data_IF_810687624815
#
_entry.id   IF_810687624815
#
_cell.length_a   1.000
_cell.length_b   1.000
_cell.length_c   1.000
_cell.angle_alpha   90.00
_cell.angle_beta   90.00
_cell.angle_gamma   90.00
#
_symmetry.space_group_name_H-M   'P 1'
#
loop_
_entity.id
_entity.type
_entity.pdbx_description
1 polymer ?
#
# COMPACT_ATOMS: atom_id res chain seq x y z
N UNK A 1 3.03 25.70 5.68
CA UNK A 1 2.60 25.18 6.95
C UNK A 1 3.08 24.18 7.29
N UNK A 2 3.34 23.31 6.21
CA UNK A 2 3.43 21.86 6.74
C UNK A 2 4.60 21.54 5.71
N UNK A 3 5.89 20.69 6.30
CA UNK A 3 6.49 20.16 5.15
C UNK A 3 6.61 18.61 5.32
N UNK A 4 6.61 18.09 4.22
CA UNK A 4 6.45 16.43 4.45
C UNK A 4 7.98 16.18 3.43
N UNK A 5 9.13 15.49 4.35
CA UNK A 5 10.45 15.52 3.41
C UNK A 5 10.74 14.12 3.24
N UNK A 6 11.44 13.81 2.08
CA UNK A 6 11.83 12.16 1.99
C UNK A 6 13.02 12.45 1.23
N UNK A 7 14.04 12.22 1.84
CA UNK A 7 15.51 12.04 1.98
C UNK A 7 16.07 10.57 1.36
N UNK A 8 15.28 9.30 1.08
CA UNK A 8 15.44 8.45 0.16
C UNK A 8 15.60 8.98 -1.21
N UNK A 9 16.58 8.32 -2.00
CA UNK A 9 16.56 8.76 -3.47
C UNK A 9 15.86 7.11 -3.66
N UNK A 10 15.61 6.12 -3.23
CA UNK A 10 14.83 4.77 -4.07
C UNK A 10 13.57 5.42 -3.43
N UNK A 11 13.06 5.07 -4.61
CA UNK A 11 11.23 4.45 -4.70
C UNK A 11 10.92 3.56 -3.74
N UNK A 12 9.63 3.84 -2.59
CA UNK A 12 9.23 2.84 -1.77
C UNK A 12 7.83 3.13 -1.53
N UNK A 13 7.16 2.11 -0.68
CA UNK A 13 5.65 2.53 -0.03
C UNK A 13 5.79 3.85 0.72
N UNK A 14 6.68 4.27 1.54
CA UNK A 14 6.61 5.60 2.28
C UNK A 14 7.08 6.60 1.19
N UNK A 15 7.84 6.37 0.23
CA UNK A 15 7.70 7.78 -1.00
C UNK A 15 6.79 7.70 -1.83
N UNK A 16 5.76 6.92 -1.83
CA UNK A 16 4.68 6.77 -2.99
C UNK A 16 3.43 7.44 -2.20
N UNK A 17 3.48 6.93 -0.58
CA UNK A 17 2.30 7.59 0.39
C UNK A 17 2.47 9.37 0.07
N UNK A 18 4.22 9.80 0.17
CA UNK A 18 4.06 11.03 0.26
C UNK A 18 3.78 11.98 -0.94
N UNK A 19 4.03 11.39 -1.75
CA UNK A 19 4.07 11.29 -3.23
C UNK A 19 2.23 11.69 -3.43
N UNK A 20 1.80 10.92 -2.84
CA UNK A 20 0.04 10.58 -2.97
C UNK A 20 -0.73 11.78 -2.20
N UNK A 21 -0.55 11.69 -0.98
CA UNK A 21 -0.68 12.50 0.21
C UNK A 21 -0.88 14.07 -0.11
N UNK A 22 0.26 14.32 -0.27
CA UNK A 22 0.86 16.14 -0.44
C UNK A 22 -0.06 16.51 -1.58
N UNK A 23 -0.54 16.30 -2.66
CA UNK A 23 -1.70 16.87 -3.46
C UNK A 23 -2.90 16.91 -3.31
N UNK A 24 -3.15 15.71 -2.46
CA UNK A 24 -5.24 16.16 -1.96
C UNK A 24 -4.49 16.70 -0.45
N UNK A 25 -3.69 16.75 -0.02
CA UNK A 25 -3.59 17.69 1.00
C UNK A 25 -3.25 19.41 1.11
N UNK A 26 -3.08 19.34 0.06
CA UNK A 26 -2.56 20.75 -0.72
C UNK A 26 -3.72 21.64 -0.87
N UNK A 27 -4.85 21.03 -1.20
CA UNK A 27 -6.59 21.26 -0.94
C UNK A 27 -6.86 22.08 0.20
N UNK A 28 -6.47 21.32 1.51
CA UNK A 28 -7.14 21.91 2.53
C UNK A 28 -6.13 22.59 3.06
N UNK A 29 -5.08 22.87 3.33
CA UNK A 29 -3.36 22.90 3.94
C UNK A 29 -2.34 23.11 2.75
N UNK A 30 -1.68 24.48 3.10
CA UNK A 30 -0.13 25.08 2.46
C UNK A 30 0.77 23.88 3.40
N UNK A 31 0.87 22.79 2.38
CA UNK A 31 2.16 21.74 2.70
C UNK A 31 2.81 21.65 1.36
N UNK A 32 4.27 20.98 1.27
CA UNK A 32 4.93 20.92 0.43
C UNK A 32 5.65 19.70 0.76
N UNK A 33 6.19 18.72 -0.19
CA UNK A 33 7.50 17.94 -0.28
C UNK A 33 8.94 18.61 -0.29
N UNK A 34 9.68 17.41 0.09
CA UNK A 34 11.14 17.92 0.09
C UNK A 34 11.91 16.37 -0.21
N UNK A 35 12.93 17.11 -0.82
CA UNK A 35 13.75 15.69 -0.99
C UNK A 35 13.93 15.54 -2.93
N UNK A 36 14.83 13.93 -2.98
CA UNK A 36 15.57 14.45 -4.34
C UNK A 36 14.70 13.82 -5.43
N UNK A 37 13.42 13.11 -4.91
CA UNK A 37 12.63 12.59 -6.04
C UNK A 37 10.72 12.83 -5.99
N UNK A 38 11.20 14.08 -5.99
CA UNK A 38 9.70 14.40 -5.37
C UNK A 38 9.97 14.50 -7.18
N UNK A 39 8.30 14.24 -7.86
CA UNK A 39 7.80 14.66 -8.79
C UNK A 39 7.18 16.40 -8.68
N UNK A 40 7.36 17.04 -10.52
CA UNK A 40 7.06 18.31 -10.80
C UNK A 40 5.55 18.41 -10.48
N UNK A 41 4.81 17.53 -10.39
CA UNK A 41 3.47 17.76 -10.22
C UNK A 41 3.08 17.62 -8.99
N UNK A 42 4.26 17.94 -8.19
CA UNK A 42 3.86 17.49 -6.77
C UNK A 42 4.38 18.87 -5.68
N UNK A 43 3.40 19.60 -4.84
CA UNK A 43 3.68 20.60 -4.14
C UNK A 43 5.16 20.36 -3.95
N UNK A 44 6.28 20.90 -3.97
CA UNK A 44 7.72 21.20 -3.45
C UNK A 44 8.57 21.87 -3.07
N UNK A 45 9.59 21.86 -1.97
CA UNK A 45 10.41 22.69 -1.56
C UNK A 45 11.70 22.41 -1.99
N UNK A 46 12.64 22.97 -2.43
CA UNK A 46 13.85 22.78 -2.45
C UNK A 46 14.61 22.42 -1.11
N UNK A 47 15.75 21.29 -0.75
CA UNK A 47 16.17 21.16 0.15
C UNK A 47 17.51 22.13 0.75
N UNK A 48 17.73 23.13 -0.05
CA UNK A 48 18.61 23.96 0.68
C UNK A 48 17.92 24.95 0.87
N UNK A 49 16.58 25.47 0.68
CA UNK A 49 15.45 26.63 1.45
C UNK A 49 15.05 25.93 2.81
N UNK A 50 15.09 24.59 3.23
CA UNK A 50 15.05 24.21 4.50
C UNK A 50 16.08 25.28 5.29
N UNK A 51 17.36 24.94 5.33
CA UNK A 51 18.20 25.93 5.58
C UNK A 51 18.14 27.40 6.41
N UNK A 52 17.49 28.07 4.55
CA UNK A 52 17.51 29.56 4.56
C UNK A 52 15.65 29.68 5.05
N UNK A 53 14.83 29.00 4.93
CA UNK A 53 14.02 29.25 5.60
C UNK A 53 13.75 30.24 6.91
N UNK A 54 12.89 31.22 6.84
CA UNK A 54 12.46 31.98 7.92
C UNK A 54 12.84 30.93 9.45
N UNK A 55 12.85 31.33 10.65
CA UNK A 55 12.97 30.67 11.46
C UNK A 55 11.00 30.59 12.28
N UNK A 56 10.44 31.52 12.12
CA UNK A 56 8.86 31.39 12.39
C UNK A 56 8.42 30.88 10.80
N UNK A 57 7.13 30.04 11.10
CA UNK A 57 6.54 29.55 10.11
C UNK A 57 5.47 30.81 9.82
N UNK A 58 4.76 30.39 8.28
CA UNK A 58 3.73 31.46 8.53
C UNK A 58 2.46 31.29 8.75
N UNK A 59 2.42 30.09 10.08
CA UNK A 59 1.12 30.16 10.09
C UNK A 59 0.82 31.52 11.56
N UNK A 60 -0.34 31.85 11.70
CA UNK A 60 -0.19 32.66 12.79
C UNK A 60 0.45 32.74 14.43
N UNK A 61 0.48 31.34 14.58
CA UNK A 61 1.07 31.08 15.82
C UNK A 61 2.68 31.20 15.64
N UNK A 62 3.10 31.40 14.38
CA UNK A 62 4.29 30.99 13.83
C UNK A 62 4.92 29.55 13.82
N UNK A 63 4.19 28.48 13.74
CA UNK A 63 4.66 27.32 13.95
C UNK A 63 4.96 26.72 12.18
N UNK A 64 5.44 25.95 12.21
CA UNK A 64 5.44 25.30 11.33
C UNK A 64 5.62 23.45 11.84
N UNK A 65 4.87 22.85 10.98
CA UNK A 65 5.18 20.92 10.58
C UNK A 65 5.93 20.55 10.50
N UNK A 66 6.54 19.67 10.89
CA UNK A 66 7.67 18.62 9.63
C UNK A 66 6.88 17.47 10.22
N UNK A 67 6.42 16.71 9.46
CA UNK A 67 5.62 15.27 8.99
C UNK A 67 7.32 14.39 8.67
N UNK A 68 7.38 14.00 9.23
CA UNK A 68 8.68 12.65 9.33
C UNK A 68 7.81 11.32 9.10
N UNK A 69 8.60 10.39 8.32
CA UNK A 69 8.51 8.91 8.33
C UNK A 69 9.02 7.94 8.41
N UNK A 70 10.34 8.74 8.50
CA UNK A 70 12.27 7.80 8.41
C UNK A 70 12.63 8.55 9.84
N UNK A 71 13.37 7.36 10.71
CA UNK A 71 14.48 8.11 11.59
C UNK A 71 15.10 9.35 10.98
N UNK A 72 15.89 9.34 9.42
CA UNK A 72 16.47 10.18 9.37
C UNK A 72 16.18 11.43 8.73
N UNK A 73 14.37 11.47 8.60
CA UNK A 73 13.77 12.68 8.64
C UNK A 73 13.21 13.11 9.93
N UNK A 74 13.29 12.25 10.86
CA UNK A 74 13.40 12.65 12.16
C UNK A 74 14.29 13.40 12.90
N UNK A 75 15.57 12.96 12.57
CA UNK A 75 16.84 13.58 12.82
C UNK A 75 17.26 14.74 12.15
N UNK A 76 16.79 15.11 10.92
CA UNK A 76 16.68 16.12 9.94
C UNK A 76 15.58 17.18 10.57
N UNK A 77 14.51 17.20 11.12
CA UNK A 77 13.59 18.28 11.45
C UNK A 77 14.30 18.68 13.35
N UNK A 78 14.63 17.49 13.66
CA UNK A 78 15.32 17.86 15.35
C UNK A 78 16.60 18.69 14.82
N UNK A 79 17.54 18.69 13.86
CA UNK A 79 18.44 19.28 13.58
C UNK A 79 17.92 20.79 12.88
N UNK A 80 17.08 20.84 12.22
CA UNK A 80 16.36 22.21 11.94
C UNK A 80 15.61 23.08 13.00
N UNK A 81 15.18 22.48 13.89
CA UNK A 81 14.20 22.67 15.56
C UNK A 81 15.68 23.39 16.49
N UNK A 82 16.66 22.67 16.54
CA UNK A 82 17.32 23.05 17.56
C UNK A 82 19.14 23.36 17.72
N UNK A 83 18.95 23.25 16.27
CA UNK A 83 20.82 23.46 15.42
C UNK A 83 20.29 24.63 14.88
N UNK A 84 19.27 24.73 14.10
CA UNK A 84 18.86 26.17 13.51
C UNK A 84 17.52 27.50 13.98
N UNK A 85 17.29 26.53 15.20
CA UNK A 85 16.62 27.56 15.74
C UNK A 85 14.90 27.49 14.86
N UNK A 86 14.52 26.69 14.27
CA UNK A 86 13.03 26.89 13.54
C UNK A 86 12.14 26.25 14.04
N UNK A 87 11.21 27.08 14.20
CA UNK A 87 9.60 27.16 15.05
C UNK A 87 9.14 25.40 14.35
N UNK A 88 9.53 24.43 14.59
CA UNK A 88 8.60 23.38 14.12
C UNK A 88 8.03 22.73 15.29
N UNK A 89 7.23 21.63 14.89
CA UNK A 89 6.08 20.67 15.40
C UNK A 89 6.80 19.90 14.48
N UNK A 90 7.04 18.51 15.31
CA UNK A 90 7.43 17.70 14.75
C UNK A 90 6.75 16.09 15.01
N UNK A 91 6.19 15.69 14.17
CA UNK A 91 5.29 14.22 13.68
C UNK A 91 6.21 13.69 13.17
N UNK A 92 5.42 12.34 13.30
CA UNK A 92 6.30 11.06 12.75
C UNK A 92 4.74 10.37 12.85
N UNK A 93 5.01 9.31 11.26
CA UNK A 93 4.60 8.51 10.82
C UNK A 93 5.12 7.01 10.99
N UNK A 94 4.61 6.26 12.11
CA UNK A 94 5.19 4.91 11.87
C UNK A 94 4.23 3.69 10.92
N UNK A 95 4.76 3.09 10.20
CA UNK A 95 4.03 1.84 9.57
C UNK A 95 4.86 0.63 10.02
N UNK A 96 5.74 0.61 10.87
CA UNK A 96 6.81 -0.46 11.50
C UNK A 96 5.70 -1.49 11.93
N UNK A 97 5.83 -2.73 12.43
CA UNK A 97 5.14 -3.78 13.11
C UNK A 97 6.32 -4.53 13.11
N UNK A 98 7.23 -3.94 14.10
CA UNK A 98 8.24 -4.60 14.96
C UNK A 98 8.87 -3.67 16.03
N UNK A 99 9.67 -4.61 17.08
CA UNK A 99 10.28 -3.98 18.14
C UNK A 99 10.66 -2.75 17.26
N UNK A 100 10.68 -1.49 18.03
CA UNK A 100 11.58 -0.15 17.56
C UNK A 100 12.90 -0.55 18.82
N UNK A 101 13.90 0.06 17.58
CA UNK A 101 15.34 0.45 18.03
C UNK A 101 15.60 1.55 19.19
N UNK A 102 16.43 1.41 20.06
CA UNK A 102 16.91 2.11 21.16
C UNK A 102 16.63 3.91 20.63
N UNK A 103 17.59 3.64 19.14
CA UNK A 103 17.49 5.38 18.61
C UNK A 103 15.87 5.88 18.22
N UNK A 104 15.22 4.76 17.63
CA UNK A 104 14.38 5.25 16.99
C UNK A 104 12.90 5.31 18.32
N UNK A 105 13.14 4.82 19.16
CA UNK A 105 12.50 5.20 20.42
C UNK A 105 13.09 6.28 20.96
N UNK A 106 14.45 6.94 20.57
CA UNK A 106 14.63 7.81 21.65
C UNK A 106 14.20 9.28 20.88
N UNK A 107 13.76 9.23 19.39
CA UNK A 107 13.72 9.68 18.60
C UNK A 107 11.88 10.00 18.56
N UNK A 108 11.45 9.37 18.60
CA UNK A 108 9.61 9.36 18.51
C UNK A 108 9.43 9.79 19.74
N UNK A 109 9.82 9.77 20.99
CA UNK A 109 9.75 10.46 22.35
C UNK A 109 9.89 12.22 22.13
N UNK A 110 10.55 12.49 21.19
CA UNK A 110 10.98 14.19 20.65
C UNK A 110 9.91 14.36 19.86
N UNK A 111 9.27 13.26 19.05
CA UNK A 111 7.39 14.25 18.50
C UNK A 111 6.70 14.66 19.20
N UNK A 112 6.22 15.75 18.57
CA UNK A 112 4.90 16.82 18.85
C UNK A 112 3.80 15.86 19.14
N UNK A 113 3.84 14.99 17.87
CA UNK A 113 2.74 14.02 17.61
C UNK A 113 3.08 12.81 16.90
N UNK A 114 2.20 11.74 17.09
CA UNK A 114 3.15 10.19 16.67
C UNK A 114 1.43 9.61 15.86
N UNK A 115 1.46 9.23 14.72
CA UNK A 115 0.39 8.48 14.08
C UNK A 115 1.01 6.88 13.90
N UNK A 116 0.39 6.06 13.89
CA UNK A 116 0.51 5.08 13.55
C UNK A 116 -0.66 4.67 12.69
N UNK A 117 -0.02 3.49 11.32
CA UNK A 117 -1.19 3.30 10.17
C UNK A 117 -1.92 1.97 10.12
N UNK A 118 -1.86 1.35 11.76
CA UNK A 118 -2.54 0.57 12.27
C UNK A 118 -2.75 0.24 13.55
N UNK A 119 -3.98 -0.66 14.14
CA UNK A 119 -3.94 -1.55 15.58
C UNK A 119 -2.39 -1.61 16.16
N UNK A 120 -2.53 -2.70 15.04
CA UNK A 120 -1.55 -3.57 14.72
C UNK A 120 0.48 -2.56 15.23
N UNK A 121 0.21 -1.93 14.50
CA UNK A 121 1.65 -0.92 14.05
C UNK A 121 1.50 0.20 15.67
N UNK A 122 0.59 0.27 16.13
CA UNK A 122 0.75 1.25 17.77
C UNK A 122 0.59 0.36 18.65
N UNK A 123 0.15 -0.80 18.52
CA UNK A 123 0.85 -1.94 19.60
C UNK A 123 2.61 -2.13 19.96
N UNK A 124 3.55 -1.40 18.55
CA UNK A 124 4.77 -1.87 18.82
C UNK A 124 5.56 -0.34 19.30
N UNK A 125 4.79 0.86 19.48
CA UNK A 125 4.77 2.30 20.15
C UNK A 125 4.84 2.41 21.60
N UNK A 126 5.79 2.90 22.23
CA UNK A 126 5.78 2.70 23.65
C UNK A 126 4.51 3.50 24.30
N UNK A 127 4.06 4.83 22.90
CA UNK A 127 3.62 5.64 23.64
C UNK A 127 2.51 5.50 22.71
N UNK A 128 1.17 5.08 22.67
CA UNK A 128 0.40 4.42 21.60
C UNK A 128 -0.12 5.97 21.03
N UNK A 129 0.02 6.55 19.82
CA UNK A 129 -0.33 7.12 19.07
C UNK A 129 -2.20 7.56 18.29
N UNK A 130 -2.16 8.36 17.22
CA UNK A 130 -3.54 8.37 16.48
C UNK A 130 -3.14 7.53 15.86
N UNK A 131 -4.73 6.47 15.54
CA UNK A 131 -4.46 5.45 14.32
C UNK A 131 -5.28 6.07 13.49
N UNK A 132 -4.47 6.05 12.23
CA UNK A 132 -4.61 6.62 10.85
C UNK A 132 -4.14 5.66 10.13
N UNK A 133 -5.29 4.96 9.32
CA UNK A 133 -4.94 3.91 8.49
C UNK A 133 -4.44 4.22 7.15
N UNK A 134 -3.66 3.72 5.93
CA UNK A 134 -3.62 4.57 4.71
C UNK A 134 -4.98 4.16 3.82
N UNK A 135 -4.72 5.16 3.18
CA UNK A 135 -6.23 5.16 1.95
C UNK A 135 -5.34 5.02 0.52
N UNK A 136 -6.50 5.07 -0.10
CA UNK A 136 -5.91 4.71 -1.92
C UNK A 136 -7.07 5.82 -2.54
N UNK A 137 -6.46 6.64 -3.93
CA UNK A 137 -6.61 6.65 -4.93
C UNK A 137 -7.85 6.00 -5.54
N UNK A 138 -9.73 6.33 -4.70
CA UNK A 138 -10.57 5.62 -5.04
C UNK A 138 -11.11 6.23 -6.58
N UNK A 139 -10.60 6.82 -7.36
CA UNK A 139 -10.92 7.26 -8.34
C UNK A 139 -10.33 7.09 -9.46
N UNK A 140 -8.97 7.02 -9.66
CA UNK A 140 -8.16 5.91 -10.12
C UNK A 140 -8.11 4.46 -9.94
N UNK A 141 -8.16 3.91 -9.07
CA UNK A 141 -8.63 2.41 -8.36
C UNK A 141 -10.26 2.51 -8.22
N UNK A 142 -10.50 2.53 -9.77
CA UNK A 142 -12.19 1.88 -10.10
C UNK A 142 -12.53 1.40 -11.20
N UNK A 143 -13.52 0.10 -10.60
CA UNK A 143 -14.22 -0.62 -12.00
C UNK A 143 -13.66 -0.27 -13.63
N UNK A 144 -13.56 -0.75 -14.21
CA UNK A 144 -13.77 -0.95 -15.81
C UNK A 144 -14.86 -0.59 -16.19
N UNK A 145 -15.43 0.24 -17.14
CA UNK A 145 -17.08 0.33 -17.57
C UNK A 145 -17.02 -1.31 -18.50
N UNK A 146 -15.98 -1.30 -19.07
CA UNK A 146 -15.82 -2.45 -19.78
C UNK A 146 -14.45 -3.01 -19.84
N UNK A 147 -14.90 -4.68 -19.07
CA UNK A 147 -13.97 -5.80 -18.47
C UNK A 147 -13.13 -5.78 -19.52
N UNK A 148 -14.05 -6.61 -20.82
CA UNK A 148 -13.79 -6.91 -21.30
C UNK A 148 -13.02 -6.78 -22.71
N UNK A 149 -13.12 -5.11 -23.19
CA UNK A 149 -12.28 -4.65 -24.09
C UNK A 149 -10.72 -4.33 -23.39
N UNK A 150 -11.16 -3.68 -21.97
CA UNK A 150 -9.35 -3.69 -21.19
C UNK A 150 -8.49 -5.33 -21.46
N UNK A 151 -9.41 -6.45 -20.86
CA UNK A 151 -8.96 -7.57 -20.98
C UNK A 151 -8.19 -8.14 -22.58
N UNK A 152 -8.84 -7.92 -23.97
CA UNK A 152 -8.30 -7.72 -25.08
C UNK A 152 -6.58 -6.70 -25.46
N UNK A 153 -7.01 -5.52 -25.06
CA UNK A 153 -6.18 -4.37 -25.15
C UNK A 153 -4.83 -4.92 -24.01
N UNK A 154 -4.81 -5.30 -23.14
CA UNK A 154 -3.63 -5.98 -22.46
C UNK A 154 -3.40 -7.44 -22.89
N UNK A 155 -4.03 -8.09 -24.10
CA UNK A 155 -3.44 -9.25 -24.76
C UNK A 155 -3.94 -10.39 -23.46
N UNK A 156 -5.52 -10.16 -22.77
CA UNK A 156 -5.55 -11.19 -21.32
C UNK A 156 -6.87 -12.13 -21.91
N UNK A 157 -6.46 -13.13 -21.68
CA UNK A 157 -7.73 -14.19 -22.26
C UNK A 157 -9.21 -13.23 -21.56
N UNK A 158 -9.91 -13.21 -22.94
CA UNK A 158 -11.17 -12.39 -22.44
C UNK A 158 -12.41 -13.34 -21.88
N UNK A 159 -12.23 -14.39 -21.92
CA UNK A 159 -13.71 -15.63 -21.56
C UNK A 159 -13.01 -16.10 -20.46
N UNK A 160 -11.93 -15.84 -19.82
CA UNK A 160 -11.40 -16.85 -18.91
C UNK A 160 -11.85 -16.07 -17.08
N UNK A 161 -11.76 -16.88 -16.37
CA UNK A 161 -11.73 -16.60 -14.87
C UNK A 161 -10.39 -16.21 -14.47
N UNK A 162 -9.89 -14.58 -14.21
CA UNK A 162 -9.17 -14.28 -14.13
C UNK A 162 -8.51 -14.27 -11.94
N UNK A 163 -7.63 -15.09 -12.31
CA UNK A 163 -6.90 -14.88 -10.57
C UNK A 163 -5.37 -14.02 -10.16
N UNK A 164 -5.54 -12.95 -9.84
CA UNK A 164 -3.90 -12.01 -9.86
C UNK A 164 -3.33 -12.21 -8.40
N UNK A 165 -2.29 -12.21 -8.57
CA UNK A 165 -1.29 -11.87 -7.27
C UNK A 165 -0.21 -10.75 -7.76
N UNK A 166 -0.37 -9.93 -7.33
CA UNK A 166 0.63 -8.51 -7.66
C UNK A 166 1.41 -8.39 -6.79
N UNK A 167 2.89 -7.80 -7.11
CA UNK A 167 3.53 -7.34 -6.05
C UNK A 167 5.67 -7.56 -6.81
N UNK A 168 6.10 -7.40 -6.13
CA UNK A 168 7.60 -7.73 -5.78
C UNK A 168 7.77 -9.57 -5.86
N UNK A 169 8.33 -10.19 -6.85
CA UNK A 169 8.86 -11.32 -6.73
C UNK A 169 9.89 -11.85 -5.49
N UNK A 170 9.04 -12.44 -4.91
CA UNK A 170 10.08 -13.00 -3.45
C UNK A 170 9.29 -13.96 -2.32
N UNK A 171 9.65 -14.82 -1.57
CA UNK A 171 9.36 -15.41 -0.99
C UNK A 171 8.65 -14.95 0.25
N UNK A 172 8.83 -13.80 0.73
CA UNK A 172 8.35 -12.76 1.92
C UNK A 172 7.03 -12.10 1.40
N UNK A 173 6.39 -12.21 0.05
CA UNK A 173 5.14 -11.83 -0.56
C UNK A 173 4.36 -13.07 -1.26
N UNK A 174 5.06 -14.62 -0.62
CA UNK A 174 3.96 -15.63 -0.70
C UNK A 174 3.69 -15.38 -1.92
N UNK A 175 4.27 -15.64 -3.41
CA UNK A 175 4.47 -15.30 -4.90
C UNK A 175 4.82 -17.26 -4.71
N UNK A 176 4.99 -17.65 -4.50
CA UNK A 176 5.26 -19.05 -4.55
C UNK A 176 4.18 -20.04 -3.87
N UNK A 177 3.75 -19.54 -2.59
CA UNK A 177 2.16 -19.97 -2.02
C UNK A 177 1.47 -19.94 -2.58
N UNK A 178 1.25 -19.09 -3.56
CA UNK A 178 0.42 -18.75 -4.58
C UNK A 178 0.14 -19.52 -5.84
N UNK A 179 1.48 -19.62 -5.99
CA UNK A 179 2.03 -20.41 -7.36
C UNK A 179 1.19 -21.83 -6.95
N UNK A 180 2.13 -22.49 -5.87
CA UNK A 180 1.42 -24.10 -5.22
C UNK A 180 0.05 -24.21 -4.67
N UNK A 181 -0.75 -22.94 -4.46
CA UNK A 181 -2.00 -23.09 -4.23
C UNK A 181 -2.89 -23.15 -5.50
N UNK A 182 -2.05 -22.10 -6.69
CA UNK A 182 -2.85 -22.30 -8.14
C UNK A 182 -2.84 -23.62 -9.01
N UNK A 183 -1.67 -24.13 -8.86
CA UNK A 183 -1.63 -25.29 -10.16
C UNK A 183 -2.94 -26.56 -9.45
N UNK A 184 -3.24 -27.02 -8.48
CA UNK A 184 -4.69 -27.82 -8.22
C UNK A 184 -5.81 -26.93 -9.03
N UNK A 185 -5.99 -25.95 -8.58
CA UNK A 185 -7.00 -25.25 -9.24
C UNK A 185 -7.02 -24.78 -10.75
N UNK A 186 -6.03 -24.92 -11.25
CA UNK A 186 -5.85 -24.58 -12.91
C UNK A 186 -5.58 -25.71 -13.54
N UNK A 187 -5.43 -27.18 -12.87
CA UNK A 187 -5.68 -28.60 -13.46
C UNK A 187 -7.04 -28.68 -13.48
N UNK A 188 -7.76 -28.29 -12.37
CA UNK A 188 -8.89 -28.95 -11.96
C UNK A 188 -10.00 -27.96 -13.07
N UNK A 189 -9.83 -26.93 -13.42
CA UNK A 189 -10.70 -25.47 -13.96
C UNK A 189 -10.07 -25.26 -15.09
N UNK A 190 -9.94 -25.65 -16.55
CA UNK A 190 -9.51 -24.68 -17.62
C UNK A 190 -9.92 -23.68 -18.23
N UNK A 191 -10.71 -23.13 -17.46
CA UNK A 191 -11.42 -21.61 -17.85
C UNK A 191 -10.47 -20.73 -16.90
N UNK A 192 -9.62 -21.26 -16.02
CA UNK A 192 -8.95 -20.36 -14.81
C UNK A 192 -7.81 -20.00 -15.26
N UNK A 193 -7.48 -18.97 -14.85
CA UNK A 193 -5.92 -18.24 -15.17
C UNK A 193 -5.26 -17.82 -14.38
N UNK A 194 -4.20 -18.04 -13.93
CA UNK A 194 -3.32 -16.92 -12.76
C UNK A 194 -2.24 -15.63 -13.51
N UNK A 195 -2.13 -15.08 -12.98
CA UNK A 195 -1.67 -13.60 -13.05
C UNK A 195 -0.74 -13.48 -12.13
N UNK A 196 0.72 -13.69 -12.16
CA UNK A 196 1.76 -13.20 -11.20
C UNK A 196 2.57 -12.33 -12.10
N UNK A 197 1.99 -10.89 -11.29
CA UNK A 197 2.58 -9.67 -11.91
C UNK A 197 3.93 -8.58 -10.74
N UNK A 198 4.58 -8.56 -11.15
CA UNK A 198 6.08 -7.85 -10.55
C UNK A 198 7.41 -8.58 -11.44
N UNK A 199 8.24 -7.90 -10.22
CA UNK A 199 9.37 -8.23 -10.88
C UNK A 199 10.54 -8.66 -9.53
N UNK A 200 11.30 -9.50 -9.92
CA UNK A 200 12.02 -10.12 -8.75
C UNK A 200 13.54 -9.80 -9.10
N UNK A 201 14.18 -8.82 -8.00
CA UNK A 201 15.15 -8.12 -7.69
C UNK A 201 16.59 -9.49 -8.22
N UNK A 202 17.63 -8.81 -8.43
CA UNK A 202 19.07 -9.92 -8.89
C UNK A 202 19.18 -11.26 -7.70
N UNK A 203 18.71 -10.59 -6.64
CA UNK A 203 18.64 -11.76 -5.51
C UNK A 203 17.38 -12.73 -5.63
N UNK A 204 16.56 -12.34 -6.04
CA UNK A 204 15.28 -13.20 -6.04
C UNK A 204 15.18 -13.78 -8.35
N UNK A 205 15.71 -13.81 -9.17
CA UNK A 205 15.91 -14.03 -10.51
C UNK A 205 15.37 -15.88 -10.08
N UNK A 206 16.62 -16.48 -9.46
CA UNK A 206 16.51 -18.08 -9.43
C UNK A 206 15.36 -18.47 -8.82
N UNK A 207 14.58 -17.66 -7.67
CA UNK A 207 13.36 -18.03 -7.33
C UNK A 207 12.36 -17.86 -8.10
N UNK A 208 12.34 -16.82 -9.05
CA UNK A 208 11.27 -16.44 -9.70
C UNK A 208 11.29 -17.37 -11.04
N UNK A 209 12.73 -17.27 -11.72
CA UNK A 209 12.63 -18.99 -12.13
C UNK A 209 12.13 -20.28 -12.22
N UNK A 210 12.69 -20.18 -10.62
CA UNK A 210 11.88 -21.75 -9.96
C UNK A 210 10.41 -21.62 -9.74
N UNK A 211 9.65 -20.80 -9.80
CA UNK A 211 8.06 -20.76 -9.90
C UNK A 211 8.07 -21.11 -11.52
N UNK A 212 8.62 -20.66 -12.62
CA UNK A 212 7.88 -20.55 -13.83
C UNK A 212 8.41 -21.79 -13.86
N UNK A 213 9.29 -22.66 -13.82
CA UNK A 213 9.69 -24.09 -14.29
C UNK A 213 8.93 -25.08 -13.51
N UNK A 214 8.54 -24.43 -12.89
CA UNK A 214 7.16 -25.28 -11.50
C UNK A 214 5.98 -25.77 -12.25
N UNK A 215 5.51 -24.12 -13.01
CA UNK A 215 3.89 -24.33 -13.70
C UNK A 215 4.80 -24.41 -15.03
N UNK A 216 5.89 -25.18 -15.53
CA UNK A 216 6.41 -25.85 -16.92
C UNK A 216 6.09 -27.47 -16.92
N UNK A 217 6.65 -27.86 -15.63
CA UNK A 217 6.65 -29.11 -15.03
C UNK A 217 5.69 -29.77 -14.86
N UNK A 218 4.04 -29.21 -15.13
CA UNK A 218 2.92 -29.23 -14.84
C UNK A 218 2.25 -29.17 -16.01
N UNK A 219 2.79 -28.52 -16.99
CA UNK A 219 2.26 -28.12 -18.36
C UNK A 219 1.22 -27.24 -18.49
N UNK A 220 1.63 -25.75 -17.27
CA UNK A 220 0.05 -25.14 -16.99
C UNK A 220 0.86 -23.97 -17.49
N UNK A 221 2.38 -23.60 -18.50
CA UNK A 221 2.98 -22.27 -18.88
C UNK A 221 1.89 -21.47 -19.48
N UNK A 222 0.84 -21.68 -19.93
CA UNK A 222 0.21 -20.66 -20.93
C UNK A 222 -1.27 -20.55 -19.91
N UNK A 223 -1.14 -20.64 -18.71
CA UNK A 223 -2.52 -20.97 -17.60
C UNK A 223 -1.94 -19.99 -16.38
N UNK A 224 -0.39 -19.84 -16.02
CA UNK A 224 0.22 -19.36 -15.60
C UNK A 224 1.08 -18.06 -15.69
N UNK A 225 0.37 -17.13 -16.21
CA UNK A 225 1.15 -15.88 -16.56
C UNK A 225 2.56 -15.14 -15.65
N UNK A 226 3.04 -14.89 -16.11
CA UNK A 226 4.09 -13.89 -15.13
C UNK A 226 3.81 -12.95 -16.33
N UNK A 227 3.40 -12.01 -15.76
CA UNK A 227 3.42 -10.59 -16.18
C UNK A 227 4.80 -9.74 -15.78
N UNK A 228 5.46 -8.49 -16.13
CA UNK A 228 6.31 -7.70 -16.04
C UNK A 228 5.69 -6.72 -15.42
N UNK A 229 6.48 -6.24 -14.36
CA UNK A 229 6.35 -4.82 -13.40
C UNK A 229 5.70 -3.77 -14.26
N UNK A 230 4.71 -3.15 -14.25
CA UNK A 230 4.38 -1.66 -14.52
C UNK A 230 4.36 -0.56 -13.90
N UNK A 231 4.14 0.56 -14.87
CA UNK A 231 4.01 1.81 -14.11
C UNK A 231 2.97 1.93 -12.39
N UNK A 232 3.53 2.51 -12.06
CA UNK A 232 2.10 3.27 -11.01
C UNK A 232 0.64 3.25 -11.37
N UNK A 233 0.84 4.39 -11.99
CA UNK A 233 -0.21 4.64 -12.97
C UNK A 233 -1.29 3.44 -13.61
N UNK A 234 -0.47 2.54 -14.43
CA UNK A 234 -1.14 1.73 -15.13
C UNK A 234 -1.70 0.19 -14.09
N UNK A 235 -1.32 0.58 -12.90
CA UNK A 235 -2.06 -0.99 -12.26
C UNK A 235 -2.93 -1.04 -11.98
N UNK A 236 -3.99 0.18 -11.64
CA UNK A 236 -5.37 -0.14 -12.02
C UNK A 236 -6.21 -0.89 -12.46
N UNK A 237 -5.91 -0.66 -14.16
CA UNK A 237 -5.98 -1.46 -15.03
C UNK A 237 -5.32 -3.33 -15.14
N UNK A 238 -4.35 -3.40 -14.71
CA UNK A 238 -4.28 -5.10 -14.45
C UNK A 238 -5.10 -5.56 -13.14
N UNK A 239 -5.75 -4.93 -11.87
CA UNK A 239 -6.35 -4.88 -10.87
C UNK A 239 -8.20 -5.21 -11.62
N UNK A 240 -8.53 -4.26 -12.38
CA UNK A 240 -10.27 -4.25 -13.15
C UNK A 240 -9.89 -5.19 -13.93
N UNK A 241 -9.28 -5.85 -14.74
CA UNK A 241 -9.22 -7.27 -15.48
C UNK A 241 -9.54 -8.24 -14.40
N UNK A 242 -8.97 -8.39 -13.40
CA UNK A 242 -9.12 -9.71 -12.24
C UNK A 242 -10.98 -10.07 -12.05
N UNK A 243 -10.83 -10.96 -11.63
CA UNK A 243 -12.36 -11.56 -11.22
C UNK A 243 -12.18 -11.88 -9.56
N UNK A 244 -10.81 -12.75 -9.06
CA UNK A 244 -9.93 -12.39 -7.64
C UNK A 244 -8.87 -12.01 -7.66
N UNK A 245 -8.82 -11.08 -6.75
CA UNK A 245 -7.32 -11.18 -5.98
C UNK A 245 -6.62 -12.16 -4.82
N UNK A 246 -5.56 -12.77 -5.28
CA UNK A 246 -4.97 -13.34 -3.47
C UNK A 246 -3.59 -12.17 -3.37
N UNK A 247 -3.75 -12.22 -2.41
CA UNK A 247 -2.90 -11.27 -1.27
C UNK A 247 -2.35 -12.61 0.01
N UNK A 248 -1.35 -13.10 -0.74
CA UNK A 248 -0.76 -14.37 0.05
C UNK A 248 0.90 -14.37 0.71
N UNK A 249 0.66 -12.79 1.12
CA UNK A 249 1.90 -12.58 1.91
C UNK A 249 2.22 -13.27 3.59
N UNK A 250 3.22 -13.71 3.64
CA UNK A 250 4.02 -14.04 4.85
C UNK A 250 4.55 -12.85 5.65
N UNK A 251 4.96 -11.62 5.48
CA UNK A 251 4.38 -10.23 6.54
C UNK A 251 4.40 -8.99 5.28
N UNK A 252 3.38 -8.42 6.25
CA UNK A 252 3.16 -6.97 5.44
C UNK A 252 3.45 -5.61 6.27
N UNK A 253 4.04 -4.51 5.94
CA UNK A 253 3.51 -3.45 7.09
C UNK A 253 2.32 -2.59 7.32
N UNK A 254 1.85 -2.21 6.04
CA UNK A 254 0.59 -2.31 6.13
C UNK A 254 -0.27 -2.95 4.76
N UNK A 255 0.24 -2.91 3.09
CA UNK A 255 -0.17 -3.75 2.42
C UNK A 255 -1.71 -3.25 2.18
N UNK A 256 -1.30 -2.61 0.81
CA UNK A 256 -2.32 -1.78 -0.26
C UNK A 256 -3.16 -2.37 -1.20
N UNK A 257 -2.23 -3.39 -1.15
CA UNK A 257 -2.84 -4.29 -2.64
C UNK A 257 -4.45 -4.92 -2.45
N UNK A 258 -4.71 -5.16 -1.87
CA UNK A 258 -6.10 -5.69 -0.95
C UNK A 258 -7.19 -4.52 -1.09
N UNK A 259 -7.03 -3.56 -0.82
CA UNK A 259 -7.97 -2.45 -1.01
C UNK A 259 -7.76 -1.78 -2.18
N UNK A 260 -6.61 -1.75 -3.09
CA UNK A 260 -6.72 -1.27 -4.65
C UNK A 260 -7.25 -2.52 -5.54
N UNK A 261 -7.35 -3.78 -5.08
CA UNK A 261 -7.92 -4.46 -5.66
C UNK A 261 -9.85 -4.14 -5.25
N UNK A 262 -10.49 -4.28 -4.08
CA UNK A 262 -11.30 -4.23 -4.15
C UNK A 262 -12.05 -2.35 -4.29
N UNK A 263 -11.45 -1.64 -4.61
CA UNK A 263 -11.77 -0.78 -5.20
C UNK A 263 -11.99 -1.03 -6.84
N UNK A 264 -11.26 -1.26 -7.04
CA UNK A 264 -11.53 -1.77 -8.27
C UNK A 264 -12.75 -3.10 -8.91
N UNK A 265 -13.12 -3.30 -7.49
CA UNK A 265 -14.53 -3.69 -7.80
C UNK A 265 -13.85 -5.49 -7.71
N UNK A 266 -13.02 -6.22 -7.34
CA UNK A 266 -12.26 -7.30 -7.27
C UNK A 266 -12.48 -8.05 -5.86
N UNK A 267 -13.05 -8.49 -5.62
CA UNK A 267 -12.93 -9.82 -3.76
C UNK A 267 -11.47 -9.71 -3.78
N UNK A 268 -11.20 -10.22 -2.64
CA UNK A 268 -9.77 -10.87 -2.28
C UNK A 268 -9.76 -11.82 -1.47
N UNK A 269 -8.93 -12.93 -1.72
CA UNK A 269 -8.42 -13.82 -0.43
C UNK A 269 -7.03 -13.27 -0.01
N UNK A 270 -6.84 -13.25 1.50
CA UNK A 270 -5.62 -12.62 1.60
C UNK A 270 -5.18 -13.11 3.29
N UNK A 271 -3.64 -13.36 3.14
CA UNK A 271 -3.19 -13.79 4.85
C UNK A 271 -3.46 -12.83 5.71
N UNK A 272 -3.67 -13.19 6.93
CA UNK A 272 -3.92 -12.94 8.38
C UNK A 272 -2.50 -11.87 8.86
N UNK A 273 -1.97 -11.21 7.79
CA UNK A 273 -0.71 -9.95 7.85
C UNK A 273 -1.30 -8.85 7.53
N UNK A 274 0.24 -7.55 8.18
CA UNK A 274 -0.06 -6.37 8.24
C UNK A 274 -1.35 -5.54 9.12
N UNK A 275 -2.24 -4.93 8.17
CA UNK A 275 -3.46 -4.63 8.27
C UNK A 275 -4.20 -5.25 7.34
N UNK A 276 -3.77 -6.27 6.96
CA UNK A 276 -5.32 -7.32 6.10
C UNK A 276 -6.57 -7.75 7.01
N UNK A 277 -6.18 -7.97 8.60
CA UNK A 277 -7.49 -8.29 9.18
C UNK A 277 -8.53 -7.46 9.14
N UNK A 278 -7.92 -5.83 8.99
CA UNK A 278 -8.53 -4.75 9.01
C UNK A 278 -9.25 -4.65 7.40
N UNK A 279 -8.43 -4.87 6.41
CA UNK A 279 -8.54 -4.38 5.21
C UNK A 279 -9.72 -5.39 4.80
N UNK A 280 -9.94 -6.65 4.98
CA UNK A 280 -10.72 -7.57 4.44
C UNK A 280 -11.55 -8.15 5.07
N UNK A 281 -12.99 -7.79 5.20
CA UNK A 281 -14.00 -8.31 6.53
C UNK A 281 -13.98 -9.99 5.83
N UNK A 282 -13.73 -10.93 6.80
CA UNK A 282 -14.41 -11.72 6.73
C UNK A 282 -15.96 -12.53 5.81
N UNK A 283 -15.77 -13.10 5.07
CA UNK A 283 -17.35 -13.74 4.42
C UNK A 283 -18.19 -12.68 3.69
N UNK A 284 -17.62 -11.14 3.61
CA UNK A 284 -18.39 -10.28 3.34
C UNK A 284 -17.70 -8.94 1.96
N UNK A 285 -16.50 -8.88 2.46
CA UNK A 285 -15.27 -8.55 1.02
C UNK A 285 -14.22 -9.62 0.21
N UNK A 286 -13.95 -11.01 1.16
CA UNK A 286 -13.30 -12.02 0.52
C UNK A 286 -13.02 -12.54 1.99
N UNK A 287 -11.91 -13.37 2.05
CA UNK A 287 -11.65 -14.72 3.04
C UNK A 287 -10.25 -14.26 3.43
N UNK A 288 -10.03 -14.73 4.54
CA UNK A 288 -8.62 -14.76 5.22
C UNK A 288 -8.09 -16.04 5.69
N UNK A 289 -7.08 -16.10 5.75
CA UNK A 289 -6.29 -17.52 5.74
C UNK A 289 -4.99 -17.10 6.77
N UNK A 290 -4.60 -17.90 7.37
CA UNK A 290 -3.41 -17.88 8.21
C UNK A 290 -2.43 -17.70 7.14
N UNK A 291 -0.86 -17.32 7.55
CA UNK A 291 0.27 -17.07 6.55
C UNK A 291 0.85 -18.44 6.24
N UNK A 292 1.16 -18.77 5.23
CA UNK A 292 2.29 -20.66 4.95
C UNK A 292 0.94 -21.16 5.10
N UNK A 293 -0.25 -21.42 5.05
CA UNK A 293 -1.28 -22.29 4.84
C UNK A 293 -1.80 -22.45 3.92
N UNK A 294 -1.03 -23.11 2.75
CA UNK A 294 -0.89 -23.33 1.13
C UNK A 294 -2.57 -24.50 1.16
N UNK A 295 -2.99 -24.72 1.69
CA UNK A 295 -3.67 -25.37 1.86
C UNK A 295 -5.23 -24.96 1.78
N UNK A 296 -5.11 -24.10 2.81
CA UNK A 296 -6.11 -23.15 3.64
C UNK A 296 -6.36 -22.13 2.13
N UNK A 297 -4.71 -21.69 1.91
CA UNK A 297 -5.09 -20.61 0.75
C UNK A 297 -5.66 -21.33 -0.77
N UNK A 298 -5.21 -22.85 -0.68
CA UNK A 298 -5.97 -23.09 -2.10
C UNK A 298 -7.56 -23.10 -1.80
N UNK A 299 -7.90 -23.76 -0.70
CA UNK A 299 -9.45 -24.16 -0.38
C UNK A 299 -9.99 -22.97 -0.33
N UNK A 300 -10.03 -21.78 0.32
CA UNK A 300 -10.47 -20.26 0.05
C UNK A 300 -10.74 -19.86 -1.07
N UNK A 301 -9.28 -20.32 -2.14
CA UNK A 301 -9.33 -19.63 -3.76
C UNK A 301 -10.30 -20.36 -4.38
N UNK A 302 -10.60 -21.75 -4.25
CA UNK A 302 -11.62 -22.23 -4.36
C UNK A 302 -12.87 -22.34 -4.35
N UNK A 303 -13.38 -22.04 -2.59
CA UNK A 303 -14.54 -21.52 -2.33
C UNK A 303 -15.13 -20.18 -3.00
N UNK A 304 -13.77 -19.35 -2.96
CA UNK A 304 -14.17 -17.97 -3.60
C UNK A 304 -14.72 -18.06 -5.34
N UNK A 305 -14.35 -18.58 -5.94
CA UNK A 305 -14.41 -19.31 -7.51
C UNK A 305 -15.46 -19.56 -7.63
N UNK A 306 -15.84 -20.89 -6.55
CA UNK A 306 -17.09 -21.65 -6.71
C UNK A 306 -18.60 -21.29 -6.95
N UNK A 307 -18.45 -20.07 -5.92
CA UNK A 307 -19.80 -19.15 -6.37
C UNK A 307 -19.97 -17.50 -6.76
N UNK A 308 -20.25 -17.42 -8.22
CA UNK A 308 -20.03 -15.92 -8.78
C UNK A 308 -20.94 -15.08 -8.55
N UNK A 309 -22.14 -15.29 -7.53
CA UNK A 309 -22.85 -14.79 -7.23
C UNK A 309 -22.59 -13.76 -5.71
N UNK A 310 -21.91 -14.94 -4.94
CA UNK A 310 -21.18 -14.69 -4.18
C UNK A 310 -20.41 -13.37 -4.29
N UNK A 311 -19.38 -14.27 -5.58
CA UNK A 311 -18.02 -13.08 -5.43
C UNK A 311 -18.45 -11.89 -6.22
N UNK A 312 -19.46 -11.43 -7.13
CA UNK A 312 -20.27 -10.32 -7.48
C UNK A 312 -20.66 -9.58 -5.91
N UNK A 313 -21.03 -10.12 -5.01
CA UNK A 313 -21.60 -9.41 -3.83
C UNK A 313 -19.96 -9.01 -2.99
N UNK A 314 -19.27 -9.74 -2.73
CA UNK A 314 -17.74 -9.75 -2.10
C UNK A 314 -17.59 -8.24 -3.18
N UNK A 315 -17.56 -8.02 -4.04
CA UNK A 315 -16.47 -7.33 -4.90
C UNK A 315 -17.69 -6.00 -4.53
N UNK A 316 -18.94 -5.31 -4.91
CA UNK A 316 -19.59 -4.49 -4.63
C UNK A 316 -19.33 -4.12 -2.81
N UNK A 317 -19.37 -4.85 -1.84
CA UNK A 317 -19.27 -4.93 -0.35
C UNK A 317 -17.59 -4.41 -0.54
N UNK A 318 -16.87 -4.77 -1.20
CA UNK A 318 -15.33 -4.70 -0.83
C UNK A 318 -14.97 -3.41 -1.44
N UNK A 319 -15.76 -2.94 -2.49
CA UNK A 319 -15.71 -1.54 -3.09
C UNK A 319 -16.18 -0.45 -2.09
N UNK A 320 -17.60 -0.91 -1.74
CA UNK A 320 -18.53 0.30 -0.74
C UNK A 320 -17.22 0.72 0.60
N UNK A 321 -17.26 -0.52 0.84
CA UNK A 321 -16.11 -0.34 2.24
C UNK A 321 -14.66 0.44 1.88
N UNK A 322 -14.15 -0.08 0.55
CA UNK A 322 -12.96 0.93 0.74
C UNK A 322 -13.02 2.34 0.49
N UNK A 323 -14.47 2.52 -0.59
CA UNK A 323 -14.31 4.08 -0.77
C UNK A 323 -15.09 4.99 0.76
N UNK A 324 -16.03 4.27 1.63
CA UNK A 324 -15.99 4.64 2.90
C UNK A 324 -14.72 4.61 4.05
N UNK A 325 -14.16 3.96 3.86
CA UNK A 325 -12.76 3.69 5.06
C UNK A 325 -11.76 3.89 4.82
N UNK A 326 -11.38 3.87 3.70
CA UNK A 326 -10.16 4.15 2.70
C UNK A 326 -9.43 4.40 1.73
N UNK A 327 -10.50 5.43 1.35
CA UNK A 327 -10.24 6.67 0.52
C UNK A 327 -8.70 7.41 0.94
N UNK A 328 -8.11 7.82 0.07
CA UNK A 328 -6.89 8.85 0.76
C UNK A 328 -7.33 10.29 0.65
N UNK A 329 -8.52 10.83 0.63
CA UNK A 329 -8.94 11.93 0.98
C UNK A 329 -9.30 12.28 2.62
N UNK A 330 -10.05 10.71 2.69
CA UNK A 330 -10.16 10.56 4.26
C UNK A 330 -9.10 10.60 5.05
N UNK A 331 -7.85 9.77 4.93
CA UNK A 331 -6.79 9.60 4.98
C UNK A 331 -6.15 10.97 5.31
N UNK A 332 -5.96 11.73 4.01
CA UNK A 332 -5.75 13.13 4.21
C UNK A 332 -6.18 14.36 4.90
N UNK A 333 -7.33 14.01 5.06
CA UNK A 333 -8.29 14.94 6.10
C UNK A 333 -7.95 14.45 7.63
N UNK A 334 -7.84 13.48 7.81
CA UNK A 334 -7.21 13.33 9.47
C UNK A 334 -6.14 13.45 9.46
N UNK A 335 -5.16 13.15 8.68
CA UNK A 335 -4.03 14.05 8.67
C UNK A 335 -3.85 15.32 8.92
N UNK A 336 -4.60 16.35 8.13
CA UNK A 336 -4.78 17.55 8.22
C UNK A 336 -5.33 18.07 9.50
N UNK A 337 -6.20 16.97 9.57
CA UNK A 337 -6.90 17.79 11.30
C UNK A 337 -5.76 17.88 12.24
N UNK A 338 -4.66 17.11 12.27
CA UNK A 338 -3.59 17.06 13.50
C UNK A 338 -2.82 17.85 13.12
N UNK A 339 -2.52 18.18 11.84
CA UNK A 339 -1.52 19.46 11.54
C UNK A 339 -2.44 20.68 11.89
N UNK A 340 -3.17 20.95 11.59
CA UNK A 340 -4.04 22.61 12.54
C UNK A 340 -3.88 22.41 13.90
N UNK A 341 -4.15 21.54 14.31
CA UNK A 341 -3.98 20.96 16.20
C UNK A 341 -2.44 21.12 16.49
N UNK A 342 -1.74 21.21 16.09
CA UNK A 342 -0.22 21.32 16.19
C UNK A 342 0.09 22.45 15.81
N UNK A 343 -0.28 23.34 14.70
CA UNK A 343 -0.61 24.67 14.37
C UNK A 343 -0.81 25.81 15.50
N UNK A 344 -2.30 25.43 16.24
CA UNK A 344 -2.71 26.24 16.65
C UNK A 344 -2.19 26.23 18.40
N UNK A 345 -1.05 25.37 18.66
CA UNK A 345 -0.51 25.21 19.40
C UNK A 345 0.89 26.23 20.10
#
# INVERSE_FOLDING_TARGET
DVIAPNFKRRLSGVTATVMRLVPVQSRDISIAATGPVVPDDVPQVPLASLVTMSRRGPSPSGWRVWHARRNVEMLGGLALRYLLGKRLKLMFTSASQREQTGLTRWLIRRMDAVVATSDRTNAYLENPGHVIMHGIDTEGFAPSPDRAALRAELKLPVNATLVGCYGRIRAQKGTDAFVEAMLPILRDNPDVVALVMGRATEKYESFEKGLKDRARAEGLSDRMLFLPEVPVGDMADFYRVLDLYVAPQRWEGFGLTPIEAMACGVPVVATRVGAFEKLVVQGTTGLLVDPDDIPALEAATRDALSDRTRLAAWAEAGRSYVMSDFSIAREAAALVKIYRKLLAA
#
